data_IF_057381418621
#
_entry.id   IF_057381418621
#
_cell.length_a   1.000
_cell.length_b   1.000
_cell.length_c   1.000
_cell.angle_alpha   90.00
_cell.angle_beta   90.00
_cell.angle_gamma   90.00
#
_symmetry.space_group_name_H-M   'P 1'
#
loop_
_entity.id
_entity.type
_entity.pdbx_description
1 polymer ?
#
# COMPACT_ATOMS: atom_id res chain seq x y z
N UNK A 1 -8.03 14.89 15.07
CA UNK A 1 -9.30 15.44 15.37
C UNK A 1 -10.65 14.84 14.77
N UNK A 2 -11.59 14.65 15.77
CA UNK A 2 -12.82 14.22 15.25
C UNK A 2 -13.63 15.59 14.37
N UNK A 3 -13.75 15.16 13.12
CA UNK A 3 -14.11 16.20 11.94
C UNK A 3 -15.45 16.44 12.46
N UNK A 4 -16.20 17.24 13.11
CA UNK A 4 -16.95 17.78 13.55
C UNK A 4 -17.89 18.66 12.24
N UNK A 5 -18.10 18.01 11.18
CA UNK A 5 -18.67 18.73 9.49
C UNK A 5 -20.34 18.24 9.30
N UNK A 6 -21.26 19.08 9.22
CA UNK A 6 -22.43 18.43 8.49
C UNK A 6 -22.32 17.50 7.46
N UNK A 7 -22.89 16.22 7.19
CA UNK A 7 -22.52 15.24 6.44
C UNK A 7 -22.41 15.90 5.01
N UNK A 8 -23.17 16.62 4.45
CA UNK A 8 -23.20 17.41 3.05
C UNK A 8 -21.99 18.25 2.59
N UNK A 9 -21.51 19.14 4.02
CA UNK A 9 -20.46 19.47 3.94
C UNK A 9 -18.83 18.49 3.57
N UNK A 10 -18.85 17.28 4.38
CA UNK A 10 -17.91 16.02 4.10
C UNK A 10 -17.84 16.12 2.90
N UNK A 11 -18.99 15.43 1.95
CA UNK A 11 -19.73 14.91 0.57
C UNK A 11 -19.06 16.12 -0.15
N UNK A 12 -18.87 17.44 -0.26
CA UNK A 12 -18.72 18.57 -1.12
C UNK A 12 -16.83 18.55 -0.86
N UNK A 13 -16.36 18.27 0.36
CA UNK A 13 -14.86 18.29 0.83
C UNK A 13 -14.26 17.36 -0.16
N UNK A 14 -14.90 15.64 0.29
CA UNK A 14 -14.44 14.66 -0.50
C UNK A 14 -14.27 14.99 -1.93
N UNK A 15 -15.47 15.49 -3.01
CA UNK A 15 -15.36 15.70 -4.28
C UNK A 15 -14.14 16.43 -4.41
N UNK A 16 -14.04 17.78 -3.43
CA UNK A 16 -12.69 18.38 -3.88
C UNK A 16 -11.54 17.52 -3.42
N UNK A 17 -11.14 16.70 -2.71
CA UNK A 17 -9.80 16.01 -1.87
C UNK A 17 -9.70 15.23 -3.45
N UNK A 18 -11.06 14.32 -4.14
CA UNK A 18 -10.29 13.38 -4.87
C UNK A 18 -10.14 14.12 -6.39
N UNK A 19 -10.56 15.20 -7.05
CA UNK A 19 -9.94 15.62 -7.91
C UNK A 19 -8.71 16.37 -7.61
N UNK A 20 -8.14 16.87 -5.74
CA UNK A 20 -6.73 17.14 -5.71
C UNK A 20 -6.08 16.19 -5.76
N UNK A 21 -6.23 15.20 -5.08
CA UNK A 21 -5.57 13.62 -5.33
C UNK A 21 -5.23 13.00 -6.56
N UNK A 22 -6.42 13.24 -7.41
CA UNK A 22 -5.56 13.11 -8.76
C UNK A 22 -4.82 13.75 -9.63
N UNK A 23 -5.02 15.13 -9.21
CA UNK A 23 -3.81 16.03 -9.84
C UNK A 23 -2.30 15.92 -9.43
N UNK A 24 -2.53 15.50 -8.26
CA UNK A 24 -1.08 15.39 -7.38
C UNK A 24 -0.81 14.68 -7.79
N UNK A 25 -1.27 13.45 -7.70
CA UNK A 25 -0.60 11.97 -7.83
C UNK A 25 -0.38 11.36 -9.54
N UNK A 26 -1.33 12.34 -10.57
CA UNK A 26 -0.94 11.83 -11.83
C UNK A 26 -1.41 13.53 -12.78
N UNK A 27 -0.50 13.69 -13.29
CA UNK A 27 -1.09 15.31 -13.47
C UNK A 27 -1.58 15.26 -15.35
N UNK A 28 -2.12 14.45 -15.80
CA UNK A 28 -2.56 14.11 -17.22
C UNK A 28 -2.83 12.90 -17.09
N UNK A 29 -4.43 12.35 -17.34
CA UNK A 29 -4.89 11.21 -17.54
C UNK A 29 -5.58 10.84 -18.90
N UNK A 30 -4.94 9.76 -19.44
CA UNK A 30 -5.97 8.80 -20.22
C UNK A 30 -6.43 7.62 -18.90
N UNK A 31 -7.68 7.30 -19.55
CA UNK A 31 -8.06 6.20 -18.52
C UNK A 31 -7.57 5.21 -18.34
N UNK A 32 -6.75 4.33 -19.10
CA UNK A 32 -6.18 3.75 -19.88
C UNK A 32 -5.07 3.58 -18.53
N UNK A 33 -4.37 4.77 -19.28
CA UNK A 33 -2.96 5.32 -18.74
C UNK A 33 -2.71 5.40 -16.75
N UNK A 34 -3.81 5.80 -16.02
CA UNK A 34 -4.53 6.01 -14.83
C UNK A 34 -5.13 4.08 -14.52
N UNK A 35 -5.62 3.46 -14.99
CA UNK A 35 -5.65 2.76 -14.49
C UNK A 35 -4.06 1.64 -14.18
N UNK A 36 -3.12 1.68 -15.44
CA UNK A 36 -1.93 0.62 -15.00
C UNK A 36 -1.10 1.58 -14.47
N UNK A 37 -0.65 2.90 -13.99
CA UNK A 37 -0.46 3.96 -12.95
C UNK A 37 -0.80 3.90 -11.76
N UNK A 38 -1.85 3.37 -11.53
CA UNK A 38 -3.16 3.05 -10.30
C UNK A 38 -1.88 2.19 -9.51
N UNK A 39 -2.19 0.72 -10.51
CA UNK A 39 -1.61 -0.87 -10.30
C UNK A 39 -0.28 -0.14 -9.86
N UNK A 40 0.37 0.26 -10.62
CA UNK A 40 1.79 0.16 -10.66
C UNK A 40 2.47 0.62 -8.94
N UNK A 41 1.51 2.30 -8.75
CA UNK A 41 1.66 3.05 -7.52
C UNK A 41 1.33 1.68 -6.38
N UNK A 42 0.15 0.95 -6.37
CA UNK A 42 -0.02 0.36 -5.30
C UNK A 42 1.04 -1.07 -5.09
N UNK A 43 1.33 -1.29 -6.26
CA UNK A 43 2.68 -2.25 -6.34
C UNK A 43 3.82 -2.19 -5.79
N UNK A 44 4.44 -0.51 -6.16
CA UNK A 44 5.65 -0.36 -5.84
C UNK A 44 5.37 0.20 -4.32
N UNK A 45 4.50 0.52 -3.73
CA UNK A 45 4.76 0.64 -2.30
C UNK A 45 4.62 -0.08 -1.39
N UNK A 46 4.18 -1.52 -2.23
CA UNK A 46 3.87 -2.95 -1.51
C UNK A 46 4.60 -4.27 -1.70
N UNK A 47 5.34 -4.06 -2.54
CA UNK A 47 6.51 -4.67 -3.11
C UNK A 47 7.75 -3.73 -3.31
N UNK A 48 8.07 -4.10 -2.58
CA UNK A 48 10.04 -3.40 -2.14
C UNK A 48 10.79 -4.60 -1.95
N UNK A 49 11.42 -4.69 -3.65
CA UNK A 49 12.64 -5.72 -3.96
C UNK A 49 13.64 -4.99 -3.29
N UNK A 50 14.74 -4.96 -2.43
CA UNK A 50 16.12 -4.94 -2.43
C UNK A 50 17.05 -4.93 -3.99
N UNK A 51 17.75 -3.67 -4.10
CA UNK A 51 18.48 -3.56 -5.67
C UNK A 51 18.99 -4.93 -5.64
N UNK A 52 19.34 -5.08 -6.91
CA UNK A 52 20.10 -6.66 -7.44
C UNK A 52 21.63 -6.00 -7.17
N UNK A 53 22.29 -6.99 -6.83
CA UNK A 53 23.79 -6.47 -6.58
C UNK A 53 24.72 -6.28 -7.30
N UNK A 54 24.24 -5.65 -8.72
CA UNK A 54 25.24 -5.65 -9.54
C UNK A 54 25.69 -3.61 -9.81
N UNK A 55 25.25 -2.87 -8.85
CA UNK A 55 25.44 -1.62 -8.74
C UNK A 55 26.09 -0.63 -7.74
N UNK A 56 26.40 -1.57 -6.79
CA UNK A 56 27.61 -1.03 -5.88
C UNK A 56 28.82 -0.77 -6.41
N UNK A 57 29.60 0.47 -6.63
CA UNK A 57 30.86 0.42 -6.51
C UNK A 57 31.58 -0.43 -6.21
N UNK A 58 32.53 -1.12 -6.54
CA UNK A 58 33.14 -1.80 -5.91
C UNK A 58 34.68 -0.73 -4.91
N UNK A 59 34.37 -0.46 -3.84
CA UNK A 59 35.34 0.36 -3.15
C UNK A 59 35.11 -0.43 -1.90
N UNK A 60 35.95 -1.29 -1.73
CA UNK A 60 36.86 -1.28 -0.94
C UNK A 60 38.12 -2.48 -1.09
N UNK A 61 39.25 -2.20 -1.47
CA UNK A 61 40.46 -2.78 -1.78
C UNK A 61 41.30 -3.01 -0.53
N UNK A 62 40.77 -3.69 0.53
CA UNK A 62 41.47 -3.98 1.82
C UNK A 62 40.79 -5.05 2.70
N UNK A 63 40.98 -6.34 2.13
CA UNK A 63 40.51 -7.86 2.66
C UNK A 63 40.84 -8.90 2.14
N UNK A 64 42.07 -8.75 1.91
CA UNK A 64 42.57 -10.26 1.27
C UNK A 64 42.67 -11.06 2.38
N UNK A 65 42.61 -11.87 2.84
CA UNK A 65 42.87 -13.09 3.65
C UNK A 65 42.10 -14.18 4.38
N UNK A 66 41.91 -15.53 4.06
CA UNK A 66 42.21 -16.66 4.23
C UNK A 66 40.62 -17.49 3.77
N UNK A 67 40.67 -18.26 3.45
CA UNK A 67 39.71 -19.36 3.39
C UNK A 67 39.24 -19.47 1.87
N UNK A 68 39.67 -20.83 1.26
CA UNK A 68 38.70 -21.67 0.08
C UNK A 68 36.92 -21.84 0.96
N UNK A 69 36.22 -21.19 1.20
CA UNK A 69 35.08 -21.43 1.50
C UNK A 69 34.65 -21.17 0.27
N UNK A 70 33.63 -21.87 -0.47
CA UNK A 70 32.55 -21.25 -2.24
C UNK A 70 32.07 -20.26 -1.20
N UNK A 71 31.96 -19.44 -2.66
CA UNK A 71 31.46 -18.08 -1.62
C UNK A 71 30.25 -18.19 -2.01
N UNK A 72 29.50 -18.37 -1.10
CA UNK A 72 28.01 -18.44 -0.64
C UNK A 72 27.44 -17.11 -1.29
N UNK A 73 26.59 -17.54 -2.18
CA UNK A 73 26.57 -15.79 -2.77
C UNK A 73 25.08 -15.92 -1.53
N UNK A 74 24.74 -14.52 -0.98
CA UNK A 74 23.79 -14.24 -0.32
C UNK A 74 21.94 -14.81 -0.78
N UNK A 75 21.57 -15.68 -0.46
CA UNK A 75 20.59 -16.21 -0.79
C UNK A 75 19.16 -15.14 -0.91
N UNK A 76 18.92 -15.42 -2.11
CA UNK A 76 17.50 -14.33 -2.11
C UNK A 76 17.67 -13.01 -2.93
N UNK A 77 18.07 -12.62 -3.88
CA UNK A 77 17.87 -11.41 -4.42
C UNK A 77 17.20 -11.70 -5.88
N UNK A 78 15.89 -11.52 -5.92
CA UNK A 78 14.83 -11.74 -7.06
C UNK A 78 15.59 -11.01 -8.04
N UNK A 79 15.94 -11.79 -9.35
CA UNK A 79 16.46 -11.41 -10.66
C UNK A 79 15.00 -9.99 -11.22
N UNK A 80 15.42 -9.34 -11.52
CA UNK A 80 14.88 -8.09 -12.34
C UNK A 80 13.77 -9.03 -13.30
N UNK A 81 13.75 -9.76 -13.73
CA UNK A 81 12.84 -10.89 -14.53
C UNK A 81 11.80 -11.13 -13.97
N UNK A 82 12.13 -12.14 -12.34
CA UNK A 82 11.12 -12.56 -11.46
C UNK A 82 10.17 -11.34 -10.79
N UNK A 83 10.94 -10.17 -10.67
CA UNK A 83 10.26 -8.91 -9.97
C UNK A 83 9.10 -8.50 -11.04
N UNK A 84 9.56 -8.23 -12.44
CA UNK A 84 8.32 -7.95 -13.65
C UNK A 84 7.59 -9.08 -13.39
N UNK A 85 7.43 -10.17 -13.55
CA UNK A 85 6.69 -11.33 -13.57
C UNK A 85 6.12 -11.47 -12.00
N UNK A 86 6.73 -11.03 -10.94
CA UNK A 86 5.73 -11.12 -9.75
C UNK A 86 4.75 -9.67 -9.66
N UNK A 87 5.48 -8.57 -10.16
CA UNK A 87 4.49 -7.30 -10.16
C UNK A 87 3.42 -7.50 -11.29
N UNK A 88 3.44 -7.93 -12.41
CA UNK A 88 2.20 -8.23 -13.54
C UNK A 88 0.93 -8.88 -12.87
N UNK A 89 1.78 -10.27 -12.78
CA UNK A 89 0.48 -11.30 -12.27
C UNK A 89 -0.14 -10.10 -10.73
N UNK A 90 0.59 -9.95 -10.10
CA UNK A 90 -0.07 -8.81 -8.56
C UNK A 90 -1.25 -8.03 -9.61
N UNK A 91 -0.91 -7.29 -10.47
CA UNK A 91 -1.97 -6.27 -11.17
C UNK A 91 -2.72 -7.40 -11.82
N UNK A 92 -2.33 -8.17 -12.41
CA UNK A 92 -3.65 -8.99 -13.01
C UNK A 92 -4.62 -9.89 -12.23
N UNK A 93 -4.32 -9.78 -10.87
CA UNK A 93 -4.75 -10.16 -9.39
C UNK A 93 -5.82 -9.14 -9.20
N UNK A 94 -5.07 -8.00 -8.78
CA UNK A 94 -5.89 -6.64 -8.77
C UNK A 94 -6.96 -6.53 -9.14
N UNK A 95 -6.23 -6.47 -11.08
CA UNK A 95 -7.84 -5.86 -12.25
C UNK A 95 -8.82 -7.14 -11.68
N UNK A 96 -8.95 -8.38 -11.66
CA UNK A 96 -10.01 -9.19 -11.84
C UNK A 96 -10.62 -8.93 -10.59
N UNK A 97 -10.32 -8.19 -9.74
CA UNK A 97 -11.13 -7.42 -8.81
C UNK A 97 -12.10 -6.50 -9.46
N UNK A 98 -11.94 -5.42 -10.05
CA UNK A 98 -12.41 -4.95 -10.93
C UNK A 98 -14.22 -4.54 -10.22
N UNK A 99 -14.50 -5.87 -11.38
CA UNK A 99 -16.09 -6.07 -11.65
C UNK A 99 -16.93 -6.25 -9.94
N UNK A 100 -15.75 -7.10 -9.22
CA UNK A 100 -16.30 -6.71 -7.56
C UNK A 100 -16.50 -5.88 -6.86
N UNK A 101 -16.03 -4.93 -7.23
CA UNK A 101 -16.18 -3.47 -6.41
C UNK A 101 -16.76 -2.48 -7.27
N UNK A 102 -17.11 -2.58 -8.27
CA UNK A 102 -18.55 -1.65 -9.11
C UNK A 102 -19.59 -1.53 -7.95
N UNK A 103 -19.97 -2.52 -7.39
CA UNK A 103 -20.99 -2.32 -6.30
C UNK A 103 -20.22 -2.06 -4.94
N UNK A 104 -21.17 -1.33 -4.20
CA UNK A 104 -20.57 -1.05 -2.70
C UNK A 104 -20.45 -2.50 -1.97
N UNK A 105 -19.47 -2.80 -1.56
CA UNK A 105 -18.37 -4.38 -0.99
C UNK A 105 -18.41 -3.66 0.93
N UNK A 106 -18.77 -5.14 1.48
CA UNK A 106 -18.37 -4.56 2.95
C UNK A 106 -16.84 -4.80 3.38
N UNK A 107 -16.77 -4.79 4.82
CA UNK A 107 -14.99 -5.08 5.16
C UNK A 107 -14.74 -5.75 5.14
N UNK A 108 -15.85 -7.37 5.03
CA UNK A 108 -15.85 -8.52 5.32
C UNK A 108 -15.44 -9.36 4.00
N UNK A 109 -15.59 -8.75 3.32
CA UNK A 109 -15.64 -9.05 1.50
C UNK A 109 -14.33 -8.79 1.97
N UNK A 110 -13.85 -7.43 1.77
CA UNK A 110 -12.20 -6.75 1.17
C UNK A 110 -11.67 -7.60 2.18
N UNK A 111 -11.71 -8.25 3.18
CA UNK A 111 -11.02 -8.80 4.22
C UNK A 111 -10.68 -10.16 3.39
N UNK A 112 -12.16 -10.89 2.78
CA UNK A 112 -11.65 -12.13 2.50
C UNK A 112 -10.97 -11.96 0.90
N UNK A 113 -11.10 -11.09 0.28
CA UNK A 113 -10.46 -10.52 -1.06
C UNK A 113 -8.74 -9.93 -0.56
N UNK A 114 -8.88 -9.57 0.16
CA UNK A 114 -7.44 -9.34 1.09
C UNK A 114 -6.49 -10.52 0.83
N UNK A 115 -7.17 -11.38 1.48
CA UNK A 115 -6.24 -12.83 2.05
C UNK A 115 -6.36 -13.60 0.87
N UNK A 116 -7.60 -14.02 -0.26
CA UNK A 116 -7.38 -14.44 -1.38
C UNK A 116 -6.27 -13.69 -2.07
N UNK A 117 -6.20 -12.69 -2.07
CA UNK A 117 -5.35 -12.23 -3.23
C UNK A 117 -3.75 -12.82 -2.64
N UNK A 118 -3.26 -12.01 -1.10
CA UNK A 118 -2.26 -12.70 -0.13
C UNK A 118 -1.94 -14.13 -0.82
N UNK A 119 -2.71 -15.12 -0.58
CA UNK A 119 -2.86 -16.54 -0.69
C UNK A 119 -2.08 -16.57 -2.50
N UNK A 120 -3.08 -15.70 -3.50
CA UNK A 120 -2.56 -16.56 -4.85
C UNK A 120 -1.53 -15.84 -5.05
N UNK A 121 -0.08 -15.36 -4.62
CA UNK A 121 1.08 -14.70 -4.91
C UNK A 121 1.71 -16.36 -4.75
N UNK A 122 1.64 -16.62 -3.09
CA UNK A 122 2.26 -18.22 -2.48
C UNK A 122 2.11 -19.18 -3.24
N UNK A 123 0.72 -19.51 -3.85
CA UNK A 123 0.24 -20.43 -5.01
C UNK A 123 1.28 -20.18 -5.80
N UNK A 124 1.83 -19.16 -7.18
CA UNK A 124 2.15 -19.35 -7.77
C UNK A 124 3.75 -18.79 -7.90
N UNK A 125 4.28 -18.27 -6.73
CA UNK A 125 5.94 -18.08 -6.79
C UNK A 125 6.13 -18.73 -5.04
N UNK A 126 5.97 -19.86 -4.61
CA UNK A 126 6.23 -20.86 -3.45
C UNK A 126 7.63 -20.62 -3.26
N UNK A 127 8.50 -20.84 -4.60
CA UNK A 127 10.03 -20.92 -4.34
C UNK A 127 10.70 -19.84 -4.11
N UNK A 128 10.14 -18.72 -4.46
CA UNK A 128 10.34 -17.22 -4.19
C UNK A 128 10.00 -16.42 -3.40
N UNK A 129 8.84 -16.89 -2.94
CA UNK A 129 8.20 -15.93 -1.46
C UNK A 129 8.09 -16.77 -0.14
N UNK A 130 8.27 -17.93 -0.27
CA UNK A 130 8.54 -18.46 0.98
C UNK A 130 10.36 -18.96 1.49
N UNK A 131 10.22 -17.61 2.35
CA UNK A 131 11.42 -17.75 3.44
C UNK A 131 11.49 -19.03 4.02
N UNK A 132 12.88 -20.04 3.95
CA UNK A 132 13.25 -20.87 4.41
C UNK A 132 13.30 -20.60 5.63
N UNK A 133 13.86 -19.25 6.49
CA UNK A 133 14.16 -18.66 7.73
C UNK A 133 13.49 -18.01 8.67
N UNK A 134 11.94 -18.42 7.86
CA UNK A 134 10.62 -17.56 8.73
C UNK A 134 9.95 -16.28 8.29
N UNK A 135 8.87 -15.68 8.15
CA UNK A 135 8.05 -14.85 8.03
C UNK A 135 8.83 -13.50 8.04
N UNK A 136 10.19 -13.25 8.80
CA UNK A 136 10.64 -11.69 9.20
C UNK A 136 11.08 -11.08 8.59
N UNK A 137 12.47 -11.66 7.61
CA UNK A 137 13.24 -10.84 7.31
C UNK A 137 13.14 -9.87 6.18
N UNK A 138 12.25 -10.79 4.66
CA UNK A 138 12.24 -10.27 3.47
C UNK A 138 10.56 -10.39 2.88
N UNK A 139 10.08 -11.32 3.41
CA UNK A 139 8.86 -12.32 2.92
C UNK A 139 7.49 -10.54 2.72
N UNK A 140 6.99 -11.39 1.68
CA UNK A 140 5.48 -10.44 1.67
C UNK A 140 4.45 -10.84 2.75
N UNK A 141 4.02 -10.19 3.12
CA UNK A 141 3.40 -9.60 4.57
C UNK A 141 1.82 -9.26 4.52
N UNK A 142 1.02 -9.62 4.87
CA UNK A 142 -0.50 -9.48 4.82
C UNK A 142 -0.64 -7.90 4.55
N UNK A 143 -0.02 -7.27 5.20
CA UNK A 143 -0.10 -5.61 4.90
C UNK A 143 0.11 -5.03 3.58
N UNK A 144 0.84 -6.30 3.28
CA UNK A 144 1.15 -5.66 1.37
C UNK A 144 -0.13 -5.86 0.58
N UNK A 145 -0.95 -7.09 0.69
CA UNK A 145 -2.06 -6.95 0.42
C UNK A 145 -3.14 -6.17 0.47
N UNK A 146 -3.02 -6.07 1.63
CA UNK A 146 -3.93 -4.71 2.74
C UNK A 146 -3.71 -3.36 1.77
N UNK A 147 -2.51 -3.03 1.72
CA UNK A 147 -2.31 -1.74 1.38
C UNK A 147 -2.39 -1.97 -0.71
N UNK A 148 -2.29 -2.31 -1.38
CA UNK A 148 -1.97 -2.46 -2.58
C UNK A 148 -3.39 -2.47 -2.74
N UNK A 149 -4.53 -3.75 -2.83
CA UNK A 149 -5.53 -3.81 -2.66
C UNK A 149 -6.74 -2.00 -2.64
N UNK A 150 -6.26 -1.57 -1.21
CA UNK A 150 -7.21 -0.23 -0.52
C UNK A 150 -6.65 0.47 -1.27
N UNK A 151 -5.24 0.98 -1.88
CA UNK A 151 -4.57 2.21 -2.80
C UNK A 151 -4.89 1.59 -3.79
N UNK A 152 -5.40 0.80 -4.85
CA UNK A 152 -6.00 0.78 -6.06
C UNK A 152 -7.34 0.82 -6.04
N UNK A 153 -8.09 0.18 -5.22
CA UNK A 153 -9.89 0.49 -4.87
C UNK A 153 -9.68 2.23 -4.56
N UNK A 154 -8.76 3.26 -3.68
CA UNK A 154 -9.10 4.70 -3.18
C UNK A 154 -8.98 4.83 -5.06
N UNK A 155 -7.83 4.80 -6.10
CA UNK A 155 -7.52 5.42 -6.88
C UNK A 155 -9.06 5.71 -8.27
N UNK A 156 -9.29 3.98 -8.01
CA UNK A 156 -10.39 3.83 -8.41
C UNK A 156 -12.00 4.83 -8.69
N UNK A 157 -11.81 5.02 -6.89
CA UNK A 157 -13.20 5.81 -6.38
C UNK A 157 -12.75 7.14 -6.33
N UNK A 158 -11.60 7.77 -6.55
CA UNK A 158 -11.25 8.86 -6.59
C UNK A 158 -11.64 9.23 -8.39
N UNK A 159 -11.24 8.71 -9.26
CA UNK A 159 -11.83 9.07 -10.99
C UNK A 159 -13.09 8.60 -10.75
N UNK A 160 -13.96 8.17 -9.86
CA UNK A 160 -15.65 7.79 -9.88
C UNK A 160 -15.92 6.65 -10.73
N UNK A 161 -15.06 5.70 -10.60
CA UNK A 161 -15.19 4.14 -11.24
C UNK A 161 -16.25 3.36 -10.41
N UNK A 162 -15.80 3.50 -9.04
CA UNK A 162 -16.37 2.36 -7.90
C UNK A 162 -16.59 3.27 -6.66
N UNK A 163 -17.97 3.09 -5.97
CA UNK A 163 -18.47 3.96 -4.72
C UNK A 163 -17.34 3.62 -4.18
N UNK A 164 -17.44 4.64 -2.17
CA UNK A 164 -16.40 4.49 -1.57
C UNK A 164 -15.94 2.95 -1.22
N UNK A 165 -14.87 2.92 -1.10
CA UNK A 165 -13.96 1.29 -0.40
C UNK A 165 -14.54 1.12 0.88
N UNK A 166 -14.69 0.28 0.76
CA UNK A 166 -14.83 -0.27 2.26
C UNK A 166 -14.08 -0.17 3.61
N UNK A 167 -12.70 -0.11 2.91
CA UNK A 167 -11.20 0.42 3.99
C UNK A 167 -10.39 1.10 3.45
N UNK A 168 -9.57 1.67 4.31
CA UNK A 168 -8.52 2.77 3.83
C UNK A 168 -7.28 1.90 3.97
N UNK A 169 -6.12 2.30 3.30
CA UNK A 169 -4.55 1.74 3.34
C UNK A 169 -4.05 1.59 4.39
N UNK A 170 -4.15 0.91 5.01
CA UNK A 170 -2.46 1.04 6.42
C UNK A 170 -1.17 1.37 5.73
N UNK A 171 -1.46 2.63 5.34
CA UNK A 171 -0.23 3.51 5.50
C UNK A 171 0.52 4.03 6.31
N UNK A 172 1.79 3.98 5.96
CA UNK A 172 2.99 5.08 7.56
C UNK A 172 2.01 6.51 7.11
N UNK A 173 1.85 7.16 6.14
CA UNK A 173 1.31 8.29 6.22
C UNK A 173 -0.12 8.87 7.13
N UNK A 174 -1.43 7.73 7.05
CA UNK A 174 -2.03 8.09 7.51
C UNK A 174 -1.79 8.05 9.11
N UNK A 175 -0.78 6.87 9.45
CA UNK A 175 -0.96 6.25 10.73
C UNK A 175 0.18 8.05 11.57
N UNK A 176 1.06 8.54 10.97
CA UNK A 176 1.49 9.77 11.19
C UNK A 176 0.16 10.81 11.22
N UNK A 177 -0.91 10.63 10.68
CA UNK A 177 -1.85 11.44 10.78
C UNK A 177 -2.77 11.29 12.50
N UNK A 178 -2.81 9.84 12.71
CA UNK A 178 -3.04 9.41 14.63
C UNK A 178 -2.16 10.10 15.09
N UNK A 179 -2.83 10.83 16.17
CA UNK A 179 -2.21 11.64 17.23
C UNK A 179 -1.27 9.66 18.56
N UNK A 180 -2.05 8.63 17.75
CA UNK A 180 -2.04 7.73 19.24
C UNK A 180 -0.63 6.96 18.89
N UNK A 181 0.27 6.88 17.84
CA UNK A 181 0.96 6.03 17.72
C UNK A 181 2.47 7.01 17.03
N UNK A 182 3.64 6.83 18.10
CA UNK A 182 4.81 7.69 17.43
C UNK A 182 5.37 6.35 17.48
N UNK A 183 5.34 5.22 17.41
CA UNK A 183 5.99 3.74 16.91
C UNK A 183 5.63 3.61 15.45
N UNK A 184 6.03 4.04 14.11
CA UNK A 184 5.62 3.63 12.50
C UNK A 184 6.35 2.82 12.63
N UNK A 185 7.10 2.13 13.16
CA UNK A 185 7.78 0.58 12.78
C UNK A 185 6.73 -0.35 12.99
N UNK A 186 5.79 -0.52 13.92
CA UNK A 186 5.17 -1.56 14.35
C UNK A 186 3.69 -2.01 12.96
N UNK A 187 3.98 -1.28 12.31
CA UNK A 187 2.65 -1.32 10.93
C UNK A 187 3.58 -2.19 10.12
N UNK A 188 4.46 -1.79 9.65
CA UNK A 188 5.07 -3.10 8.73
C UNK A 188 4.93 -4.45 8.53
N UNK A 189 4.47 -4.63 10.08
CA UNK A 189 4.85 -6.22 10.92
C UNK A 189 3.36 -6.79 10.60
N UNK A 190 2.42 -5.68 9.92
CA UNK A 190 0.98 -6.81 10.63
C UNK A 190 1.49 -7.76 9.50
N UNK A 191 0.79 -9.00 9.79
CA UNK A 191 1.25 -10.26 9.20
C UNK A 191 -0.11 -11.05 9.39
N UNK A 192 -0.98 -10.89 10.36
CA UNK A 192 -2.05 -11.92 10.72
C UNK A 192 -3.32 -11.06 10.20
N UNK A 193 -4.54 -11.67 10.25
CA UNK A 193 -6.06 -11.05 10.08
C UNK A 193 -6.17 -10.20 11.49
N UNK A 194 -6.02 -11.03 12.58
CA UNK A 194 -6.10 -10.39 14.26
C UNK A 194 -5.59 -9.14 14.15
N UNK A 195 -4.08 -9.08 13.89
CA UNK A 195 -3.29 -7.39 13.69
C UNK A 195 -4.14 -6.77 13.48
N UNK A 196 -4.57 -7.01 11.93
CA UNK A 196 -5.09 -6.18 11.06
C UNK A 196 -6.25 -5.63 11.55
N UNK A 197 -7.15 -6.69 12.08
CA UNK A 197 -8.77 -6.17 12.59
C UNK A 197 -8.44 -5.07 13.59
N UNK A 198 -7.28 -5.18 15.04
CA UNK A 198 -7.00 -4.32 16.09
C UNK A 198 -6.80 -3.61 15.49
N UNK A 199 -5.96 -2.98 14.31
CA UNK A 199 -5.51 -1.69 13.75
C UNK A 199 -6.60 -0.78 12.48
N UNK A 200 -7.32 -1.63 12.07
CA UNK A 200 -8.54 -1.20 11.48
C UNK A 200 -9.86 -1.03 12.45
N UNK A 201 -9.98 -1.28 14.01
CA UNK A 201 -11.14 -1.03 14.75
C UNK A 201 -10.25 0.56 15.24
N UNK A 202 -8.97 0.65 15.69
CA UNK A 202 -8.37 1.72 15.97
C UNK A 202 -8.11 3.01 15.09
N UNK A 203 -8.76 2.94 13.46
CA UNK A 203 -9.23 3.37 12.54
C UNK A 203 -10.70 4.00 12.82
N UNK A 204 -10.89 2.76 12.84
CA UNK A 204 -12.75 3.37 13.01
C UNK A 204 -12.92 4.19 14.25
N UNK A 205 -12.52 3.74 15.25
CA UNK A 205 -12.55 5.04 16.39
C UNK A 205 -12.09 6.56 16.15
N UNK A 206 -11.05 6.61 15.36
CA UNK A 206 -10.46 7.69 15.30
C UNK A 206 -11.09 8.84 13.74
N UNK A 207 -12.28 7.17 12.77
CA UNK A 207 -13.08 7.92 11.90
C UNK A 207 -14.42 8.51 12.18
N UNK A 208 -14.70 8.03 13.48
CA UNK A 208 -16.16 7.93 14.51
C UNK A 208 -17.04 7.24 13.46
N UNK A 209 -17.97 8.54 13.22
CA UNK A 209 -19.16 8.50 12.55
C UNK A 209 -18.94 8.61 10.43
N UNK A 210 -17.70 8.86 10.56
CA UNK A 210 -17.22 8.87 9.14
C UNK A 210 -16.46 7.67 8.31
N UNK A 211 -17.57 7.54 7.21
CA UNK A 211 -16.97 6.15 6.58
C UNK A 211 -15.30 6.14 6.41
N UNK A 212 -14.17 4.70 6.28
CA UNK A 212 -13.00 5.22 6.48
C UNK A 212 -12.27 5.58 5.55
N UNK A 213 -12.64 5.40 4.49
CA UNK A 213 -12.20 6.07 3.18
C UNK A 213 -12.52 7.54 3.01
N UNK A 214 -13.14 7.94 3.42
CA UNK A 214 -13.34 9.09 3.49
C UNK A 214 -12.69 10.19 4.34
N UNK A 215 -13.29 9.53 5.59
CA UNK A 215 -11.77 10.23 6.74
C UNK A 215 -10.76 10.07 6.11
N UNK A 216 -9.99 8.91 5.77
CA UNK A 216 -9.01 9.02 5.44
C UNK A 216 -8.04 9.73 4.40
N UNK A 217 -9.17 9.87 3.10
CA UNK A 217 -8.96 11.04 2.27
C UNK A 217 -8.82 12.84 2.45
N UNK A 218 -9.60 12.77 3.53
CA UNK A 218 -9.72 14.24 4.59
C UNK A 218 -8.53 14.70 5.17
N UNK A 219 -7.76 13.45 5.68
CA UNK A 219 -6.82 13.74 6.43
C UNK A 219 -5.18 13.68 5.80
N UNK A 220 -5.37 12.73 4.87
CA UNK A 220 -4.28 13.04 3.98
C UNK A 220 -4.30 14.61 2.96
N UNK A 221 -5.29 15.04 2.91
CA UNK A 221 -5.21 16.40 2.26
C UNK A 221 -4.86 17.77 3.17
N UNK A 222 -5.53 17.11 4.60
CA UNK A 222 -4.54 18.02 5.82
C UNK A 222 -3.19 17.93 5.38
N UNK A 223 -2.83 16.80 5.72
CA UNK A 223 -1.35 16.61 5.81
C UNK A 223 -0.52 17.36 4.50
N UNK A 224 -1.29 17.25 3.47
CA UNK A 224 -0.47 18.00 2.27
C UNK A 224 -0.41 19.60 2.20
N UNK A 225 -1.56 20.20 2.56
CA UNK A 225 -1.97 21.27 3.22
C UNK A 225 -0.79 22.19 4.40
N UNK A 226 -0.38 20.79 5.29
CA UNK A 226 0.51 21.28 6.20
C UNK A 226 1.91 21.66 5.92
N UNK A 227 2.15 20.67 5.06
CA UNK A 227 3.21 20.12 4.45
C UNK A 227 3.83 21.56 3.43
N UNK A 228 2.84 22.05 2.61
CA UNK A 228 3.02 22.90 1.72
C UNK A 228 3.02 24.30 2.48
N UNK A 229 1.98 24.53 3.62
CA UNK A 229 2.13 25.34 4.48
C UNK A 229 4.03 25.70 4.77
N UNK A 230 4.21 24.62 5.69
CA UNK A 230 5.11 24.88 6.19
C UNK A 230 6.47 25.00 5.25
N UNK A 231 6.27 24.17 4.31
CA UNK A 231 7.56 24.30 3.19
C UNK A 231 7.59 26.07 2.49
N UNK A 232 6.13 26.82 2.77
CA UNK A 232 6.10 28.15 2.57
C UNK A 232 6.48 29.23 3.30
N UNK A 233 6.92 28.29 4.61
CA UNK A 233 7.05 29.77 5.82
C UNK A 233 6.41 30.53 6.03
N UNK A 234 5.05 30.12 5.63
CA UNK A 234 3.67 30.96 6.56
C UNK A 234 3.60 30.21 7.85
#
# INVERSE_FOLDING_TARGET
MPIDLPLQRVNELVKTCKYLYININHPQPSPESFLHFAINQAISETLVFPPAASDVPDDDEQARTVSTATRVLPPHHLSLAEQVRIRKYWGECLTDLFFKYEEKQTEEEFEKDMLALYKKLFLVFPSTLRNPEGFDSYGLKLISAQLSLALWLKQLWCVGSIPAPPACPLSTNILMLSTRYPDLQLWRHVNSMEEYRERMREVHEEAGDVEVAKWELLQQLAAHHLEVSGKLGL
#
